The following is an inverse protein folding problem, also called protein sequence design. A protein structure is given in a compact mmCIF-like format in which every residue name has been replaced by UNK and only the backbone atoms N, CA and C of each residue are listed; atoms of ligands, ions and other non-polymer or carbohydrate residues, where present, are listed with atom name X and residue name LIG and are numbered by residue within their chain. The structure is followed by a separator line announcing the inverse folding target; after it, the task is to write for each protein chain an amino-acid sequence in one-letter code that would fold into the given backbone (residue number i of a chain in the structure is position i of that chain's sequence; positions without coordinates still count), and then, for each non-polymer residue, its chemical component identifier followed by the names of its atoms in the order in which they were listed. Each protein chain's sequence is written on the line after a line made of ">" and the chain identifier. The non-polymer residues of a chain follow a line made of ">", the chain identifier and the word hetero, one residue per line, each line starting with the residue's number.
data_IF_362663634705
#
_entry.id   IF_362663634705
#
_cell.length_a   1.000
_cell.length_b   1.000
_cell.length_c   1.000
_cell.angle_alpha   90.00
_cell.angle_beta   90.00
_cell.angle_gamma   90.00
#
_symmetry.space_group_name_H-M   'P 1'
#
loop_
_entity.id
_entity.type
_entity.pdbx_description
1 polymer ?
#
# COMPACT_ATOMS: atom_id res chain seq x y z
N UNK A 1 20.49 28.47 -3.33
CA UNK A 1 19.51 29.23 -3.50
C UNK A 1 19.97 30.49 -3.27
N UNK A 2 19.66 31.92 -3.37
CA UNK A 2 20.21 33.26 -2.70
C UNK A 2 19.53 33.98 -1.73
N UNK A 3 19.66 34.14 -0.62
CA UNK A 3 19.56 33.94 0.82
C UNK A 3 18.10 35.17 0.80
N UNK A 4 18.50 36.47 -0.14
CA UNK A 4 17.15 37.24 -0.32
C UNK A 4 15.98 36.42 -0.72
N UNK A 5 15.74 35.57 -1.42
CA UNK A 5 14.57 35.05 -1.90
C UNK A 5 13.82 34.18 -0.22
N UNK A 6 14.72 33.66 0.15
CA UNK A 6 14.10 32.85 2.06
C UNK A 6 13.48 33.84 2.53
N UNK A 7 14.52 34.85 2.75
CA UNK A 7 14.02 36.11 4.02
C UNK A 7 12.37 36.50 3.12
N UNK A 8 12.34 36.57 2.01
CA UNK A 8 10.86 37.07 1.32
C UNK A 8 9.32 36.34 1.52
N UNK A 9 9.92 35.25 1.77
CA UNK A 9 8.68 33.96 1.71
C UNK A 9 8.73 33.22 3.06
N UNK A 10 9.84 33.43 4.01
CA UNK A 10 9.74 32.76 5.26
C UNK A 10 10.22 31.08 5.36
N UNK A 11 10.62 31.23 4.25
CA UNK A 11 11.25 29.69 3.90
C UNK A 11 12.07 28.98 4.51
N UNK A 12 12.08 28.05 5.16
CA UNK A 12 13.26 27.31 5.68
C UNK A 12 14.60 27.24 4.73
N UNK A 13 15.74 27.41 5.19
CA UNK A 13 16.95 26.92 4.22
C UNK A 13 16.87 25.67 4.04
N UNK A 14 16.37 24.87 5.19
CA UNK A 14 16.06 23.41 4.82
C UNK A 14 14.81 22.57 4.19
N UNK A 15 13.42 23.84 3.97
CA UNK A 15 12.37 23.53 3.11
C UNK A 15 12.93 22.70 1.98
N UNK A 16 13.18 21.51 2.05
CA UNK A 16 13.55 20.75 1.08
C UNK A 16 14.39 20.41 0.95
N UNK A 17 15.66 19.79 2.11
CA UNK A 17 16.03 19.36 2.22
C UNK A 17 16.14 18.16 2.87
N UNK A 18 16.51 16.92 2.40
CA UNK A 18 16.58 15.56 2.44
C UNK A 18 17.34 15.30 4.38
N UNK A 19 16.10 14.95 5.50
CA UNK A 19 17.08 14.86 6.54
C UNK A 19 18.97 13.79 6.43
N UNK A 20 19.75 14.14 6.92
CA UNK A 20 21.13 13.46 6.76
C UNK A 20 20.92 12.73 8.17
N UNK A 21 20.20 12.44 9.01
CA UNK A 21 19.94 11.02 9.64
C UNK A 21 18.60 11.03 10.27
N UNK A 22 18.12 9.44 10.66
CA UNK A 22 16.82 9.31 10.94
C UNK A 22 15.73 9.70 9.81
N UNK A 23 15.84 10.13 8.59
CA UNK A 23 14.56 10.07 8.03
C UNK A 23 13.08 9.32 7.94
N UNK A 24 13.17 8.01 8.87
CA UNK A 24 12.22 7.44 9.06
C UNK A 24 11.44 7.74 10.18
N UNK A 25 12.07 8.73 11.33
CA UNK A 25 11.19 9.36 11.66
C UNK A 25 10.75 11.06 11.83
N UNK A 26 11.01 11.31 10.39
CA UNK A 26 10.22 12.60 9.57
C UNK A 26 8.69 12.66 9.86
N UNK A 27 7.54 11.41 9.70
CA UNK A 27 6.39 11.20 9.74
C UNK A 27 6.05 10.09 10.11
N UNK A 28 4.71 9.91 10.38
CA UNK A 28 4.31 8.69 10.65
C UNK A 28 4.08 7.59 8.95
N UNK A 29 3.98 8.15 7.90
CA UNK A 29 4.21 7.56 6.75
C UNK A 29 5.51 7.06 6.71
N UNK A 30 6.67 7.43 7.19
CA UNK A 30 7.98 7.23 6.79
C UNK A 30 8.34 6.04 8.09
N UNK A 31 7.63 6.03 9.62
CA UNK A 31 8.35 5.22 10.46
C UNK A 31 7.43 3.93 10.19
N UNK A 32 6.33 3.48 9.67
CA UNK A 32 5.87 2.48 9.03
C UNK A 32 6.12 2.25 8.16
N UNK A 33 7.07 2.59 7.35
CA UNK A 33 8.25 2.18 6.37
C UNK A 33 9.16 0.93 7.07
N UNK A 34 8.99 -0.36 6.12
CA UNK A 34 10.43 -1.33 6.32
C UNK A 34 11.99 -0.45 5.82
N UNK A 35 12.37 -0.41 7.18
CA UNK A 35 13.81 0.16 7.24
C UNK A 35 14.85 -0.57 6.12
N UNK A 36 14.45 -2.10 6.18
CA UNK A 36 15.78 -2.60 5.37
C UNK A 36 15.17 -3.07 3.90
N UNK A 37 14.22 -1.90 3.63
CA UNK A 37 13.65 -1.98 1.74
C UNK A 37 14.74 -0.72 1.17
N UNK A 38 15.18 -1.32 0.23
CA UNK A 38 15.75 -0.32 -0.89
C UNK A 38 14.51 0.57 -1.59
N UNK A 39 14.60 1.96 -0.82
CA UNK A 39 14.26 3.02 -2.00
C UNK A 39 14.98 4.03 -2.69
N UNK A 40 14.52 4.57 -3.60
CA UNK A 40 13.35 4.86 -4.52
C UNK A 40 12.40 3.37 -3.97
N UNK A 41 10.94 3.60 -4.38
CA UNK A 41 10.22 2.58 -4.48
C UNK A 41 10.29 1.61 -5.72
N UNK A 42 10.19 0.74 -6.17
CA UNK A 42 10.06 0.14 -7.75
C UNK A 42 9.11 0.67 -8.58
N UNK A 43 8.39 1.58 -7.87
CA UNK A 43 7.21 1.99 -9.00
C UNK A 43 7.58 3.06 -10.02
N UNK A 44 7.05 3.49 -11.05
CA UNK A 44 7.56 4.48 -11.94
C UNK A 44 7.63 5.73 -11.35
N UNK A 45 8.41 6.94 -11.56
CA UNK A 45 8.12 8.12 -11.54
C UNK A 45 6.27 8.80 -11.64
N UNK A 46 5.63 9.45 -10.79
CA UNK A 46 4.44 10.10 -11.25
C UNK A 46 3.95 8.42 -10.82
N UNK A 47 4.23 7.46 -10.49
CA UNK A 47 2.89 6.43 -10.58
C UNK A 47 2.25 6.45 -9.12
N UNK A 48 0.76 6.49 -9.52
CA UNK A 48 -0.55 7.07 -7.56
C UNK A 48 -0.55 6.37 -6.87
N UNK A 49 0.62 4.87 -7.16
CA UNK A 49 0.48 3.64 -6.12
C UNK A 49 1.24 4.27 -4.68
N UNK A 50 2.41 5.32 -4.97
CA UNK A 50 3.12 5.55 -3.68
C UNK A 50 2.26 6.59 -2.94
N UNK A 51 1.49 7.26 -3.13
CA UNK A 51 0.78 7.48 -2.99
C UNK A 51 -0.95 7.13 -1.95
N UNK A 52 -1.51 5.98 -2.56
CA UNK A 52 -2.03 5.13 -2.31
C UNK A 52 -1.79 4.91 -1.39
N UNK A 53 0.10 4.16 -1.12
CA UNK A 53 0.43 3.66 -0.27
C UNK A 53 0.41 4.49 1.49
N UNK A 54 1.10 5.74 1.27
CA UNK A 54 0.91 6.49 2.40
C UNK A 54 -0.49 7.12 2.91
N UNK A 55 -1.05 6.90 1.98
CA UNK A 55 -2.66 7.09 2.41
C UNK A 55 -3.17 6.16 3.30
N UNK A 56 -2.85 4.85 2.85
CA UNK A 56 -3.37 3.89 3.63
C UNK A 56 -2.13 3.73 4.56
N UNK A 57 -1.10 4.04 5.33
CA UNK A 57 -0.56 3.95 6.24
C UNK A 57 -1.35 5.48 7.23
N UNK A 58 -1.31 6.74 6.68
CA UNK A 58 -2.03 7.46 7.65
C UNK A 58 -3.35 7.23 8.06
N UNK A 59 -4.34 6.53 7.42
CA UNK A 59 -5.86 5.66 7.79
C UNK A 59 -5.49 4.86 8.35
N UNK A 60 -4.45 3.88 8.25
CA UNK A 60 -4.62 2.66 9.35
C UNK A 60 -3.95 3.51 10.59
N UNK A 61 -3.09 4.46 11.04
CA UNK A 61 -2.69 5.66 12.23
C UNK A 61 -3.79 6.06 12.75
N UNK A 62 -4.80 6.68 11.87
CA UNK A 62 -5.62 8.03 12.07
C UNK A 62 -6.63 6.50 13.15
N UNK A 63 -6.66 5.43 12.64
CA UNK A 63 -7.77 4.48 13.27
C UNK A 63 -7.18 4.15 15.36
N UNK A 64 -5.99 4.27 15.27
CA UNK A 64 -5.32 3.65 16.34
C UNK A 64 -5.04 2.24 16.43
N UNK A 65 -4.86 1.57 15.03
CA UNK A 65 -4.79 0.24 15.01
C UNK A 65 -3.34 -0.29 15.13
N UNK A 66 -2.42 -0.83 15.75
CA UNK A 66 -1.42 -1.98 16.16
C UNK A 66 -1.04 -2.21 15.17
N UNK A 67 -0.10 -2.11 14.39
CA UNK A 67 0.58 -2.78 13.35
C UNK A 67 0.86 -4.49 13.68
N UNK A 68 0.86 -4.94 14.56
CA UNK A 68 0.80 -6.40 14.58
C UNK A 68 -1.17 -6.82 14.29
N UNK A 69 -1.61 -5.75 14.63
CA UNK A 69 -3.28 -6.51 14.46
C UNK A 69 -3.32 -6.15 13.11
N UNK A 70 -2.81 -5.52 12.38
CA UNK A 70 -3.04 -4.94 10.45
C UNK A 70 -2.26 -6.24 10.08
N UNK A 71 -3.13 -7.07 9.23
CA UNK A 71 -2.53 -7.79 7.91
C UNK A 71 -3.28 -7.59 6.61
N UNK A 72 -2.07 -7.03 5.88
CA UNK A 72 -2.15 -6.81 4.08
C UNK A 72 -1.93 -8.06 3.90
N UNK A 73 -2.71 -8.29 2.75
CA UNK A 73 -2.85 -9.79 1.82
C UNK A 73 -2.90 -8.79 0.33
N UNK A 74 -2.17 -9.43 -0.54
CA UNK A 74 -1.48 -8.61 -1.93
C UNK A 74 -1.32 -9.71 -2.72
N UNK A 75 -2.07 -9.69 -4.06
CA UNK A 75 -1.83 -10.89 -5.07
C UNK A 75 -0.30 -10.67 -6.12
N UNK A 76 -0.74 -10.46 -7.09
CA UNK A 76 0.58 -10.19 -8.42
C UNK A 76 0.10 -8.60 -9.03
N UNK A 77 1.22 -8.10 -9.10
CA UNK A 77 1.60 -6.76 -10.02
C UNK A 77 1.65 -5.69 -9.39
N UNK A 78 1.86 -4.37 -10.30
CA UNK A 78 2.51 -3.38 -9.50
C UNK A 78 1.76 -2.91 -8.32
N UNK A 79 0.69 -3.03 -7.63
CA UNK A 79 -0.35 -2.54 -6.85
C UNK A 79 0.39 -3.62 -5.38
N UNK A 80 0.11 -4.89 -6.09
CA UNK A 80 0.66 -5.89 -5.01
C UNK A 80 2.08 -6.21 -4.66
N UNK A 81 2.90 -5.10 -4.77
CA UNK A 81 4.55 -4.97 -3.91
C UNK A 81 4.15 -3.72 -2.90
N UNK A 82 2.99 -2.96 -2.89
CA UNK A 82 2.44 -1.96 -2.02
C UNK A 82 2.90 -2.46 -0.77
N UNK A 83 2.61 -3.82 -0.07
CA UNK A 83 2.87 -4.57 1.49
C UNK A 83 4.42 -4.51 1.53
N UNK A 84 4.89 -5.21 0.55
CA UNK A 84 6.78 -5.29 0.63
C UNK A 84 7.40 -3.71 1.31
N UNK A 85 6.77 -2.95 1.49
CA UNK A 85 7.16 -1.67 1.97
C UNK A 85 6.87 -1.26 3.30
N UNK A 86 5.91 -2.03 3.51
CA UNK A 86 5.24 -1.32 5.35
C UNK A 86 5.21 -2.42 5.77
N UNK A 87 5.53 -1.83 7.26
CA UNK A 87 6.25 -2.54 8.70
C UNK A 87 4.90 -3.01 9.19
N UNK A 88 3.98 -3.91 8.19
CA UNK A 88 2.70 -4.86 8.98
C UNK A 88 2.91 -6.15 8.92
N UNK A 89 1.97 -7.06 9.33
CA UNK A 89 1.60 -8.21 8.82
C UNK A 89 1.43 -8.60 7.47
N UNK A 90 2.08 -8.99 6.44
CA UNK A 90 2.20 -9.26 5.14
C UNK A 90 2.14 -10.65 4.53
N UNK A 91 1.23 -10.81 3.38
CA UNK A 91 0.93 -11.47 2.61
C UNK A 91 1.13 -11.70 1.07
N UNK A 92 2.09 -12.18 0.10
CA UNK A 92 2.27 -11.60 -0.98
C UNK A 92 1.89 -13.11 -1.59
N UNK A 93 0.99 -13.34 -2.28
CA UNK A 93 0.03 -14.29 -2.44
C UNK A 93 0.26 -14.88 -3.87
N UNK A 94 -0.60 -15.52 -4.63
CA UNK A 94 -0.53 -15.81 -6.32
C UNK A 94 -1.07 -14.96 -6.55
N UNK A 95 -1.67 -14.59 -7.96
CA UNK A 95 -2.38 -13.94 -8.72
C UNK A 95 -3.77 -14.32 -8.55
N UNK A 96 -4.40 -12.80 -8.31
CA UNK A 96 -5.83 -13.39 -7.52
C UNK A 96 -6.61 -14.09 -7.05
N UNK A 97 -5.60 -14.31 -5.93
CA UNK A 97 -5.62 -15.43 -4.75
C UNK A 97 -5.86 -14.43 -3.30
N UNK A 98 -5.36 -13.12 -3.74
CA UNK A 98 -5.63 -11.94 -1.99
C UNK A 98 -6.84 -12.22 -1.41
N UNK A 99 -7.96 -12.41 -1.83
CA UNK A 99 -9.08 -12.44 -1.01
C UNK A 99 -8.97 -13.66 -0.63
N UNK A 100 -8.99 -14.97 -1.46
CA UNK A 100 -9.09 -16.35 -0.96
C UNK A 100 -8.12 -16.22 0.46
N UNK A 101 -6.72 -16.12 0.14
CA UNK A 101 -5.49 -16.21 1.33
C UNK A 101 -6.29 -15.44 2.72
N UNK A 102 -6.99 -13.85 2.44
CA UNK A 102 -7.19 -13.34 3.04
C UNK A 102 -8.79 -13.64 3.74
N UNK A 103 -9.44 -14.54 3.73
CA UNK A 103 -10.55 -15.20 3.84
C UNK A 103 -10.14 -16.45 4.67
N UNK A 104 -9.00 -17.06 4.25
CA UNK A 104 -8.61 -17.96 5.58
C UNK A 104 -8.10 -17.33 6.50
N UNK A 105 -7.23 -16.16 6.43
CA UNK A 105 -6.63 -15.77 7.43
C UNK A 105 -7.79 -14.78 8.37
N UNK A 106 -8.83 -14.33 8.08
CA UNK A 106 -9.90 -13.54 8.68
C UNK A 106 -10.73 -14.75 9.17
N UNK A 107 -11.20 -15.88 8.97
CA UNK A 107 -11.41 -16.95 9.96
C UNK A 107 -10.68 -17.76 10.40
N UNK A 108 -9.58 -18.03 11.02
CA UNK A 108 -8.27 -18.09 11.36
C UNK A 108 -7.86 -16.74 12.69
N UNK A 109 -7.91 -15.96 12.40
CA UNK A 109 -7.59 -15.00 13.22
C UNK A 109 -8.89 -13.63 13.10
N UNK A 110 -9.84 -14.08 13.43
CA UNK A 110 -11.36 -12.81 13.66
C UNK A 110 -10.96 -11.50 14.01
N UNK A 111 -9.96 -11.11 15.03
CA UNK A 111 -9.85 -10.18 15.29
C UNK A 111 -8.77 -8.74 14.64
N UNK A 112 -7.89 -9.56 13.31
CA UNK A 112 -7.33 -8.72 12.73
C UNK A 112 -7.78 -8.16 12.23
N UNK A 113 -7.46 -7.29 11.48
CA UNK A 113 -7.98 -6.22 10.84
C UNK A 113 -6.92 -6.49 8.90
N UNK A 114 -8.03 -7.03 8.27
CA UNK A 114 -7.30 -8.06 7.42
C UNK A 114 -7.70 -6.76 6.26
N UNK A 115 -6.87 -6.54 5.48
CA UNK A 115 -6.99 -5.57 4.51
C UNK A 115 -6.25 -6.25 2.89
N UNK A 116 -6.82 -6.79 1.82
CA UNK A 116 -6.81 -7.27 0.61
C UNK A 116 -5.98 -5.90 -0.23
N UNK A 117 -4.76 -5.99 -0.78
CA UNK A 117 -4.61 -5.12 -1.89
C UNK A 117 -4.31 -5.64 -3.13
N UNK A 118 -4.64 -5.09 -3.93
CA UNK A 118 -5.32 -5.74 -5.41
C UNK A 118 -5.34 -4.85 -6.58
N UNK A 119 -4.42 -5.27 -7.80
CA UNK A 119 -5.23 -4.17 -8.88
C UNK A 119 -6.48 -4.33 -9.29
N UNK A 120 -6.78 -3.79 -10.04
CA UNK A 120 -8.14 -3.98 -10.89
C UNK A 120 -7.92 -5.38 -12.01
N UNK A 121 -6.92 -5.79 -12.46
CA UNK A 121 -6.69 -6.76 -13.26
C UNK A 121 -6.59 -8.26 -12.14
N UNK A 122 -5.87 -8.18 -11.07
CA UNK A 122 -5.84 -8.99 -9.91
C UNK A 122 -7.83 -9.14 -9.30
N UNK A 123 -7.72 -8.26 -9.08
CA UNK A 123 -9.65 -8.21 -8.17
C UNK A 123 -10.45 -8.49 -9.16
N UNK A 124 -10.40 -7.90 -10.35
CA UNK A 124 -11.58 -8.24 -11.17
C UNK A 124 -11.35 -9.11 -12.66
N UNK A 125 -10.00 -9.34 -12.97
CA UNK A 125 -10.18 -10.32 -13.94
C UNK A 125 -10.02 -11.71 -13.05
N UNK A 126 -8.58 -12.55 -13.03
CA UNK A 126 -8.48 -13.87 -12.62
C UNK A 126 -8.61 -13.62 -11.02
N UNK A 127 -9.29 -12.67 -10.39
CA UNK A 127 -9.92 -12.90 -8.81
C UNK A 127 -10.96 -12.45 -8.98
N UNK A 128 -11.58 -11.77 -10.14
CA UNK A 128 -13.20 -11.69 -9.98
C UNK A 128 -14.25 -12.84 -9.56
N UNK A 129 -14.05 -14.07 -9.26
CA UNK A 129 -14.86 -14.85 -8.54
C UNK A 129 -14.69 -14.73 -7.07
N UNK A 130 -13.61 -15.08 -7.13
CA UNK A 130 -13.34 -14.79 -5.50
C UNK A 130 -13.83 -13.41 -4.40
N UNK A 131 -13.86 -12.25 -5.50
CA UNK A 131 -14.12 -10.83 -4.97
C UNK A 131 -15.77 -11.24 -4.55
N UNK A 132 -16.30 -11.79 -5.47
CA UNK A 132 -17.83 -11.89 -5.64
C UNK A 132 -18.27 -12.51 -3.79
N UNK A 133 -17.62 -13.16 -4.47
CA UNK A 133 -17.59 -14.91 -2.95
C UNK A 133 -17.08 -14.01 -1.72
N UNK A 134 -15.89 -13.36 -1.82
CA UNK A 134 -15.78 -12.72 -0.59
C UNK A 134 -16.81 -11.65 0.16
N UNK A 135 -17.25 -10.64 -1.18
CA UNK A 135 -18.70 -9.94 -0.65
C UNK A 135 -19.72 -10.43 -0.36
N UNK A 136 -19.89 -11.64 -0.87
CA UNK A 136 -20.82 -12.56 -0.36
C UNK A 136 -21.12 -13.00 0.95
N UNK A 137 -19.81 -13.13 1.72
CA UNK A 137 -19.40 -13.89 2.88
C UNK A 137 -19.34 -12.79 4.13
N UNK A 138 -19.29 -11.65 3.70
CA UNK A 138 -19.46 -10.44 4.94
C UNK A 138 -18.67 -10.56 5.88
N UNK A 139 -17.22 -10.87 5.98
CA UNK A 139 -16.71 -11.60 7.49
C UNK A 139 -15.58 -10.31 7.53
N UNK A 140 -15.48 -8.98 7.15
CA UNK A 140 -15.36 -8.08 7.85
C UNK A 140 -13.36 -7.89 6.82
N UNK A 141 -13.46 -7.98 5.39
CA UNK A 141 -12.34 -8.08 4.76
C UNK A 141 -12.60 -6.55 4.10
N UNK A 142 -11.69 -5.47 4.43
CA UNK A 142 -11.20 -4.61 3.52
C UNK A 142 -10.46 -4.68 1.95
N UNK A 143 -11.54 -4.35 1.20
CA UNK A 143 -10.69 -4.84 -0.25
C UNK A 143 -10.23 -3.68 -0.82
N UNK A 144 -8.85 -3.74 -1.00
CA UNK A 144 -8.70 -1.95 -1.53
C UNK A 144 -7.77 -2.81 -3.17
N UNK A 145 -8.95 -1.97 -4.25
CA UNK A 145 -8.71 -1.76 -5.60
C UNK A 145 -8.11 -0.51 -6.30
N UNK A 146 -6.47 -1.05 -6.52
CA UNK A 146 -6.25 0.25 -7.12
C UNK A 146 -6.85 0.23 -8.64
N UNK A 147 -7.71 1.17 -9.31
CA UNK A 147 -7.60 0.82 -10.57
C UNK A 147 -6.34 1.99 -11.11
N UNK A 148 -6.07 1.33 -12.44
CA UNK A 148 -5.30 2.09 -13.44
C UNK A 148 -5.33 1.40 -14.79
N UNK A 149 -6.56 1.05 -14.52
CA UNK A 149 -7.22 0.38 -16.06
C UNK A 149 -6.41 -0.35 -17.08
N UNK A 150 -5.05 -0.81 -16.41
CA UNK A 150 -4.27 -1.70 -17.15
C UNK A 150 -3.40 -2.35 -16.25
N UNK A 151 -3.08 -3.36 -17.18
CA UNK A 151 -1.62 -4.41 -16.41
C UNK A 151 -0.45 -4.16 -16.24
N UNK A 152 -0.34 -2.97 -15.75
CA UNK A 152 1.06 -2.13 -15.72
C UNK A 152 2.49 -3.29 -15.72
N UNK A 153 2.58 -4.24 -14.76
CA UNK A 153 3.66 -5.36 -14.43
C UNK A 153 3.87 -6.16 -15.59
N UNK A 154 2.90 -6.14 -16.71
CA UNK A 154 3.21 -7.06 -17.35
C UNK A 154 3.49 -6.48 -18.66
N UNK A 155 3.72 -5.37 -18.82
CA UNK A 155 3.48 -4.29 -20.09
C UNK A 155 2.54 -3.53 -20.75
N UNK A 156 1.53 -3.18 -20.42
CA UNK A 156 0.35 -2.50 -20.17
C UNK A 156 -0.73 -3.44 -21.68
N UNK A 157 -1.24 -4.10 -20.88
CA UNK A 157 -2.32 -5.09 -21.60
C UNK A 157 -3.75 -4.80 -21.07
N UNK A 158 -4.27 -4.31 -21.44
CA UNK A 158 -6.20 -4.14 -20.80
C UNK A 158 -6.66 -4.95 -20.20
N UNK A 159 -6.81 -4.05 -18.96
CA UNK A 159 -8.07 -4.75 -17.73
C UNK A 159 -9.44 -4.66 -18.26
N UNK A 160 -10.27 -5.38 -17.28
CA UNK A 160 -11.52 -5.24 -17.32
C UNK A 160 -12.14 -4.37 -16.92
#
# INVERSE_FOLDING_TARGET
>A
MCEHILSAHDLDINEGQIPQEDWFEASVTLQNLRKNKRFPTIWCSGCGIGVIMGSLIRAIESLGLDNNQVALVAGIGCTARMPVYMDYNTLHTTHGRALAFATGLKIARPEMKVIAIMGDGDALAIGGNHFIHAARRNIGITALVVNNSIYGMTGGQHSP
#
